data_IF_217103657931
#
_entry.id   IF_217103657931
#
_cell.length_a   1.000
_cell.length_b   1.000
_cell.length_c   1.000
_cell.angle_alpha   90.00
_cell.angle_beta   90.00
_cell.angle_gamma   90.00
#
_symmetry.space_group_name_H-M   'P 1'
#
loop_
_entity.id
_entity.type
_entity.pdbx_description
1 polymer ?
#
# COMPACT_ATOMS: atom_id res chain seq x y z
N UNK A 1 29.27 13.16 15.39
CA UNK A 1 29.05 12.02 14.71
C UNK A 1 27.41 11.83 14.00
N UNK A 2 27.14 12.51 12.65
CA UNK A 2 25.73 12.44 12.16
C UNK A 2 25.92 11.55 11.88
N UNK A 3 24.35 11.13 11.47
CA UNK A 3 23.99 9.77 10.77
C UNK A 3 24.44 9.89 9.53
N UNK A 4 25.30 10.25 9.07
CA UNK A 4 25.61 10.18 7.10
C UNK A 4 26.82 8.87 7.32
N UNK A 5 26.90 8.25 8.50
CA UNK A 5 28.47 7.82 8.08
C UNK A 5 27.99 6.06 8.47
N UNK A 6 26.93 5.39 8.73
CA UNK A 6 26.68 3.88 8.24
C UNK A 6 26.86 3.36 7.00
N UNK A 7 28.08 2.80 6.61
CA UNK A 7 28.06 1.97 5.32
C UNK A 7 27.16 1.17 5.14
N UNK A 8 26.28 0.76 4.38
CA UNK A 8 25.69 0.39 3.70
C UNK A 8 23.85 0.56 3.16
N UNK A 9 23.48 2.03 3.21
CA UNK A 9 22.29 2.78 2.80
C UNK A 9 22.61 2.92 1.36
N UNK A 10 22.33 2.16 0.89
CA UNK A 10 22.46 2.64 -0.64
C UNK A 10 21.08 3.20 -1.19
N UNK A 11 21.04 4.41 -0.85
CA UNK A 11 19.78 5.04 -1.25
C UNK A 11 19.52 4.57 -3.01
N UNK A 12 18.95 3.72 -2.88
CA UNK A 12 17.67 3.04 -4.17
C UNK A 12 16.99 4.41 -4.15
N UNK A 13 16.71 5.50 -4.68
CA UNK A 13 16.13 6.49 -4.87
C UNK A 13 15.33 6.04 -6.21
N UNK A 14 14.19 5.36 -6.18
CA UNK A 14 13.28 4.94 -7.08
C UNK A 14 13.19 6.50 -8.03
N UNK A 15 13.80 6.49 -9.06
CA UNK A 15 13.08 7.88 -10.04
C UNK A 15 11.63 7.88 -10.37
N UNK A 16 10.75 7.94 -9.32
CA UNK A 16 9.32 8.53 -9.70
C UNK A 16 9.88 9.59 -10.29
N UNK A 17 9.77 9.65 -11.36
CA UNK A 17 9.65 11.08 -12.24
C UNK A 17 8.25 11.48 -11.80
N UNK A 18 8.16 12.85 -10.99
CA UNK A 18 7.20 13.79 -10.50
C UNK A 18 6.39 14.00 -11.91
N UNK A 19 5.39 12.80 -11.89
CA UNK A 19 4.14 13.41 -12.99
C UNK A 19 3.11 14.51 -12.13
N UNK A 20 3.15 15.56 -13.43
CA UNK A 20 2.65 17.15 -12.53
C UNK A 20 1.20 16.58 -12.57
N UNK A 21 0.13 16.36 -11.24
CA UNK A 21 -0.45 16.30 -11.37
C UNK A 21 -1.43 18.04 -11.71
N UNK A 22 -1.41 17.96 -12.66
CA UNK A 22 -2.38 19.38 -13.00
C UNK A 22 -3.51 19.14 -13.04
N UNK A 23 -4.51 19.04 -12.71
CA UNK A 23 -6.05 18.68 -12.34
C UNK A 23 -6.36 20.06 -12.86
N UNK A 24 -6.99 20.16 -13.91
CA UNK A 24 -7.90 21.36 -14.25
C UNK A 24 -8.74 21.40 -13.30
N UNK A 25 -9.43 22.45 -12.50
CA UNK A 25 -10.36 22.57 -11.30
C UNK A 25 -11.88 22.17 -12.27
N UNK A 26 -11.97 20.78 -12.11
CA UNK A 26 -13.63 20.93 -12.29
C UNK A 26 -13.26 19.07 -13.45
N UNK A 27 -12.29 19.20 -13.64
CA UNK A 27 -12.73 17.11 -14.07
C UNK A 27 -11.43 16.81 -14.16
N UNK A 28 -12.52 15.07 -13.51
CA UNK A 28 -11.35 14.09 -13.33
C UNK A 28 -10.23 14.00 -13.96
N UNK A 29 -9.31 13.60 -13.35
CA UNK A 29 -8.22 12.82 -14.98
C UNK A 29 -8.82 11.87 -15.60
N UNK A 30 -8.57 12.13 -16.89
CA UNK A 30 -9.01 11.13 -17.76
C UNK A 30 -7.93 9.84 -17.63
N UNK A 31 -8.54 8.78 -17.14
CA UNK A 31 -8.08 8.05 -16.69
C UNK A 31 -6.64 7.18 -17.62
N UNK A 32 -6.70 7.31 -18.72
CA UNK A 32 -5.95 6.82 -19.64
C UNK A 32 -4.80 7.55 -19.80
N UNK A 33 -4.23 9.20 -19.08
CA UNK A 33 -3.21 9.79 -19.55
C UNK A 33 -2.08 9.75 -18.31
N UNK A 34 -2.54 8.52 -17.11
CA UNK A 34 -1.67 8.67 -16.27
C UNK A 34 -0.84 7.44 -15.02
N UNK A 35 -1.64 6.22 -15.93
CA UNK A 35 -0.96 4.74 -16.06
C UNK A 35 0.41 4.92 -16.55
N UNK A 36 2.08 4.36 -15.65
CA UNK A 36 2.30 3.98 -15.89
C UNK A 36 2.20 2.40 -16.96
N UNK A 37 3.25 2.47 -17.60
CA UNK A 37 3.73 1.54 -18.33
C UNK A 37 4.14 0.38 -17.75
N UNK A 38 4.67 0.53 -16.34
CA UNK A 38 5.17 -0.66 -15.53
C UNK A 38 3.60 -1.48 -14.96
N UNK A 39 2.53 0.32 -14.41
CA UNK A 39 1.10 -0.04 -14.05
C UNK A 39 0.78 -0.96 -15.17
N UNK A 40 0.40 -0.61 -16.31
CA UNK A 40 -0.24 -1.78 -17.35
C UNK A 40 -0.27 -2.89 -17.29
N UNK A 41 1.67 -3.55 -17.21
CA UNK A 41 2.21 -4.58 -17.48
C UNK A 41 1.92 -5.26 -16.39
N UNK A 42 1.86 -4.75 -14.91
CA UNK A 42 2.25 -5.81 -14.14
C UNK A 42 1.58 -5.90 -12.95
N UNK A 43 0.13 -5.01 -13.42
CA UNK A 43 -1.00 -4.68 -12.58
C UNK A 43 -2.26 -5.85 -13.12
N UNK A 44 -2.18 -5.50 -14.84
CA UNK A 44 -3.43 -6.73 -15.63
C UNK A 44 -4.48 -5.24 -15.73
N UNK A 45 -4.11 -3.69 -15.29
CA UNK A 45 -5.02 -3.03 -15.86
C UNK A 45 -5.71 -2.46 -16.80
N UNK A 46 -5.14 -3.12 -18.02
CA UNK A 46 -6.03 -2.95 -19.15
C UNK A 46 -7.19 -4.11 -19.08
N UNK A 47 -6.62 -5.49 -18.79
CA UNK A 47 -7.60 -6.72 -19.16
C UNK A 47 -8.58 -6.30 -18.06
N UNK A 48 -8.53 -5.87 -16.79
CA UNK A 48 -9.17 -6.16 -15.90
C UNK A 48 -10.43 -5.22 -15.77
N UNK A 49 -9.63 -3.55 -16.25
CA UNK A 49 -10.84 -2.73 -16.52
C UNK A 49 -12.01 -2.71 -16.60
N UNK A 50 -13.12 -2.89 -16.32
CA UNK A 50 -14.15 -2.88 -17.55
C UNK A 50 -14.91 -1.20 -17.16
N UNK A 51 -15.32 -0.46 -17.81
CA UNK A 51 -16.01 0.65 -18.06
C UNK A 51 -17.27 0.62 -17.66
N UNK A 52 -18.19 -0.84 -17.76
CA UNK A 52 -19.35 -0.75 -17.62
C UNK A 52 -19.57 -0.92 -16.10
N UNK A 53 -18.67 -1.24 -15.24
CA UNK A 53 -18.59 -1.82 -13.58
C UNK A 53 -18.15 -0.70 -12.51
N UNK A 54 -16.83 0.28 -13.38
CA UNK A 54 -16.05 0.84 -12.75
C UNK A 54 -17.03 2.11 -12.28
N UNK A 55 -16.57 2.43 -11.15
CA UNK A 55 -17.07 3.55 -10.11
C UNK A 55 -16.81 4.76 -10.98
N UNK A 56 -17.38 5.55 -11.27
CA UNK A 56 -17.00 7.31 -11.26
C UNK A 56 -15.78 7.74 -10.55
N UNK A 57 -14.28 8.33 -10.58
CA UNK A 57 -13.14 8.23 -9.94
C UNK A 57 -14.26 9.19 -8.41
N UNK A 58 -14.55 10.56 -8.56
CA UNK A 58 -15.22 10.90 -7.59
C UNK A 58 -16.60 10.30 -6.73
N UNK A 59 -16.94 9.39 -7.10
CA UNK A 59 -18.31 8.20 -6.31
C UNK A 59 -16.70 6.95 -6.05
N UNK A 60 -16.05 6.64 -6.45
CA UNK A 60 -15.25 5.77 -5.92
C UNK A 60 -14.47 6.51 -4.57
N UNK A 61 -14.43 7.53 -4.48
CA UNK A 61 -13.52 8.60 -3.35
C UNK A 61 -14.39 8.44 -1.84
N UNK A 62 -16.07 9.09 -2.43
CA UNK A 62 -17.08 9.03 -1.37
C UNK A 62 -16.96 7.63 -0.60
N UNK A 63 -16.98 6.39 -1.56
CA UNK A 63 -17.30 5.17 -1.05
C UNK A 63 -16.05 4.90 -0.49
N UNK A 64 -14.84 5.00 -0.92
CA UNK A 64 -13.55 4.57 0.14
C UNK A 64 -13.99 5.61 1.95
N UNK A 65 -13.86 6.65 1.70
CA UNK A 65 -14.25 7.57 2.64
C UNK A 65 -15.05 7.05 3.37
N UNK A 66 -16.20 6.64 3.25
CA UNK A 66 -17.32 6.05 4.13
C UNK A 66 -16.58 4.63 4.66
N UNK A 67 -15.68 3.89 3.71
CA UNK A 67 -15.60 2.75 4.11
C UNK A 67 -14.41 2.63 5.57
N UNK A 68 -13.65 3.59 5.15
CA UNK A 68 -12.73 3.56 6.01
C UNK A 68 -13.01 4.81 7.45
N UNK A 69 -13.88 5.47 7.19
CA UNK A 69 -14.42 6.25 8.36
C UNK A 69 -13.97 5.71 10.11
N UNK A 70 -13.41 6.45 10.37
CA UNK A 70 -12.46 6.61 11.74
C UNK A 70 -11.47 5.22 12.05
N UNK A 71 -11.40 4.42 11.13
CA UNK A 71 -10.19 3.29 10.89
C UNK A 71 -9.57 3.68 10.69
N UNK A 72 -8.39 2.52 11.18
CA UNK A 72 -6.89 1.94 10.63
C UNK A 72 -6.88 1.86 9.72
N UNK A 73 -6.00 2.10 8.17
CA UNK A 73 -5.41 1.95 7.27
C UNK A 73 -4.39 0.86 7.62
N UNK A 74 -4.33 -0.65 6.79
CA UNK A 74 -3.53 -1.50 6.70
C UNK A 74 -3.15 -2.37 6.05
N UNK A 75 -1.69 -2.07 5.20
CA UNK A 75 -1.43 -2.48 4.11
C UNK A 75 0.58 -2.78 4.63
N UNK A 76 0.87 -3.46 3.59
CA UNK A 76 2.67 -3.42 3.06
C UNK A 76 3.30 -2.19 2.84
N UNK A 77 3.94 -1.62 3.31
CA UNK A 77 4.16 0.03 3.54
C UNK A 77 2.57 0.74 3.27
N UNK A 78 1.91 1.25 4.35
CA UNK A 78 0.56 2.10 4.14
C UNK A 78 0.66 3.25 3.44
N UNK A 79 2.01 3.80 3.90
CA UNK A 79 2.15 4.82 3.81
C UNK A 79 2.64 5.28 2.24
N UNK A 80 2.12 4.75 1.22
CA UNK A 80 2.78 4.42 -0.31
C UNK A 80 1.12 4.72 -0.17
N UNK A 81 0.33 3.94 -0.05
CA UNK A 81 -1.16 4.32 -0.58
C UNK A 81 -2.10 5.48 0.30
N UNK A 82 -1.59 5.20 1.31
CA UNK A 82 -2.40 6.60 2.05
C UNK A 82 -1.97 8.14 1.59
N UNK A 83 -1.39 8.22 0.93
CA UNK A 83 -0.45 9.29 0.22
C UNK A 83 -1.16 9.80 -0.62
N UNK A 84 -1.53 8.90 -1.67
CA UNK A 84 -2.26 8.69 -2.68
C UNK A 84 -3.90 9.06 -2.76
N UNK A 85 -4.16 8.05 -1.55
CA UNK A 85 -5.41 8.50 -1.09
C UNK A 85 -6.34 9.77 -0.65
N UNK A 86 -4.69 10.33 -0.01
CA UNK A 86 -4.84 11.23 0.92
C UNK A 86 -5.26 12.72 -0.56
N UNK A 87 -4.29 12.66 -1.41
CA UNK A 87 -4.30 13.19 -2.61
C UNK A 87 -5.43 13.24 -3.11
N UNK A 88 -6.17 12.11 -3.54
CA UNK A 88 -7.60 12.07 -4.13
C UNK A 88 -8.70 12.72 -3.94
N UNK A 89 -8.76 12.41 -2.17
CA UNK A 89 -9.29 13.28 -1.11
C UNK A 89 -9.37 14.46 -1.43
N UNK A 90 -8.58 14.75 -0.94
CA UNK A 90 -8.12 16.41 -1.00
C UNK A 90 -8.35 17.33 -2.19
N UNK A 91 -8.08 16.68 -3.58
CA UNK A 91 -8.74 16.79 -5.02
C UNK A 91 -9.81 17.06 -5.01
N UNK A 92 -10.57 16.15 -4.47
CA UNK A 92 -12.41 16.16 -4.29
C UNK A 92 -12.90 16.95 -3.18
N UNK A 93 -12.37 17.17 -2.16
CA UNK A 93 -13.00 17.74 -0.60
C UNK A 93 -12.21 19.30 -0.56
N UNK A 94 -11.12 19.62 -1.31
CA UNK A 94 -10.27 20.56 -0.65
C UNK A 94 -9.11 20.24 0.59
N UNK A 95 -8.02 21.03 0.74
CA UNK A 95 -7.49 20.63 2.07
C UNK A 95 -7.77 21.08 3.09
N UNK A 96 -9.03 21.98 3.08
CA UNK A 96 -9.64 22.27 4.75
C UNK A 96 -10.24 21.40 5.04
N UNK A 97 -10.54 19.70 4.37
CA UNK A 97 -11.41 18.41 4.63
C UNK A 97 -10.43 17.87 5.00
N UNK A 98 -10.32 17.81 6.57
CA UNK A 98 -9.87 16.41 7.11
C UNK A 98 -10.17 14.91 6.45
N UNK A 99 -9.11 14.11 6.17
CA UNK A 99 -9.21 12.70 5.73
C UNK A 99 -10.40 11.76 6.70
N UNK A 100 -10.90 10.96 6.71
CA UNK A 100 -11.78 10.12 7.64
C UNK A 100 -11.39 9.14 8.16
N UNK A 101 -10.25 8.88 7.58
CA UNK A 101 -9.35 7.25 8.06
C UNK A 101 -8.36 8.08 9.44
N UNK A 102 -8.49 7.06 10.36
CA UNK A 102 -6.96 7.26 11.54
C UNK A 102 -5.80 7.49 10.98
N UNK A 103 -5.01 8.47 11.78
CA UNK A 103 -4.26 9.01 11.14
C UNK A 103 -2.41 7.70 11.80
N UNK A 104 -3.12 7.33 12.61
CA UNK A 104 -2.10 6.05 12.39
C UNK A 104 -2.27 4.94 11.36
N UNK A 105 -1.39 4.50 10.81
CA UNK A 105 -1.06 3.55 9.89
C UNK A 105 -0.69 1.95 10.62
N UNK A 106 -1.02 0.85 10.01
CA UNK A 106 -0.53 -0.18 10.60
C UNK A 106 0.34 -0.52 9.73
N UNK A 107 1.70 -0.72 9.60
CA UNK A 107 2.40 -1.74 8.30
C UNK A 107 2.66 -2.99 9.06
N UNK A 108 1.67 -3.87 8.36
CA UNK A 108 2.18 -5.43 7.92
C UNK A 108 3.43 -5.83 8.28
N UNK A 109 4.74 -5.12 7.23
CA UNK A 109 5.46 -5.45 7.54
C UNK A 109 6.30 -5.17 8.61
N UNK A 110 6.17 -4.40 9.39
CA UNK A 110 6.50 -4.60 11.14
C UNK A 110 5.96 -5.30 11.46
N UNK A 111 5.15 -5.50 11.47
CA UNK A 111 4.46 -6.81 12.60
C UNK A 111 4.96 -8.30 11.83
N UNK A 112 5.09 -8.11 10.88
CA UNK A 112 5.96 -9.30 10.74
C UNK A 112 7.11 -9.86 11.10
N UNK A 113 8.29 -8.27 10.95
CA UNK A 113 9.61 -8.10 11.98
C UNK A 113 9.22 -8.75 13.41
N UNK A 114 8.04 -7.98 13.55
CA UNK A 114 8.27 -8.42 15.19
C UNK A 114 8.19 -9.65 15.67
N UNK A 115 6.85 -10.54 14.64
CA UNK A 115 6.62 -12.11 14.74
C UNK A 115 7.89 -13.03 14.32
N UNK A 116 8.39 -12.22 13.44
CA UNK A 116 10.14 -13.46 12.25
C UNK A 116 11.27 -13.15 14.24
N UNK A 117 11.11 -11.67 14.91
CA UNK A 117 12.22 -11.92 15.66
C UNK A 117 11.72 -12.23 17.31
N UNK A 118 10.00 -12.35 17.01
CA UNK A 118 10.05 -13.80 18.44
C UNK A 118 9.65 -15.21 18.31
N UNK A 119 10.10 -15.40 16.68
CA UNK A 119 10.66 -16.79 16.66
C UNK A 119 11.62 -17.18 16.50
N UNK A 120 12.27 -16.56 15.97
CA UNK A 120 13.97 -16.92 15.48
C UNK A 120 15.13 -16.09 16.32
N UNK A 121 14.65 -15.20 17.31
CA UNK A 121 15.39 -14.03 18.33
C UNK A 121 16.73 -13.15 17.79
N UNK A 122 16.24 -13.02 16.01
CA UNK A 122 17.17 -12.14 15.81
C UNK A 122 16.57 -11.16 14.47
N UNK A 123 16.50 -10.03 14.57
CA UNK A 123 15.61 -9.15 12.95
C UNK A 123 16.19 -10.20 12.04
N UNK A 124 14.91 -10.00 10.86
CA UNK A 124 15.82 -10.28 9.70
C UNK A 124 16.90 -9.43 8.72
N UNK A 125 17.90 -9.73 7.68
CA UNK A 125 19.07 -8.69 7.35
C UNK A 125 17.71 -7.55 6.57
N UNK A 126 18.75 -6.36 6.42
CA UNK A 126 18.32 -5.36 5.60
C UNK A 126 18.87 -5.69 4.23
N UNK A 127 18.28 -4.77 3.02
CA UNK A 127 16.94 -4.79 2.99
C UNK A 127 16.00 -5.81 3.23
N UNK A 128 14.61 -5.85 3.91
CA UNK A 128 13.65 -6.45 3.90
C UNK A 128 12.94 -6.57 2.64
N UNK A 129 12.84 -8.00 2.35
CA UNK A 129 12.43 -8.51 0.87
C UNK A 129 10.65 -8.91 1.85
N UNK A 130 9.62 -8.68 1.37
CA UNK A 130 8.41 -8.87 1.93
C UNK A 130 7.84 -9.78 1.64
N UNK A 131 7.99 -10.68 0.84
CA UNK A 131 7.83 -11.72 0.33
C UNK A 131 8.58 -13.27 1.43
N UNK A 132 9.64 -12.90 1.65
CA UNK A 132 10.45 -13.58 2.54
C UNK A 132 9.65 -13.20 4.02
N UNK A 133 9.37 -12.07 4.71
CA UNK A 133 8.85 -11.58 5.56
C UNK A 133 7.80 -12.98 5.81
N UNK A 134 6.91 -12.31 4.49
CA UNK A 134 5.10 -13.37 4.40
C UNK A 134 5.43 -14.61 4.84
N UNK A 135 6.57 -15.74 4.47
CA UNK A 135 6.88 -16.65 4.12
C UNK A 135 7.36 -17.28 5.84
N UNK A 136 7.73 -16.28 6.32
CA UNK A 136 8.58 -16.40 7.73
C UNK A 136 7.75 -16.16 8.93
N UNK A 137 6.50 -15.52 8.68
CA UNK A 137 5.27 -16.09 9.80
C UNK A 137 4.10 -16.96 8.62
N UNK A 138 4.31 -17.70 7.24
CA UNK A 138 4.16 -19.09 6.94
C UNK A 138 2.28 -18.34 5.94
N UNK A 139 2.76 -17.16 5.51
CA UNK A 139 2.07 -16.67 4.53
C UNK A 139 2.80 -16.54 3.02
N UNK A 140 2.15 -16.89 2.07
CA UNK A 140 2.64 -17.21 0.84
C UNK A 140 2.27 -15.96 -0.07
N UNK A 141 3.38 -15.40 -0.19
CA UNK A 141 2.97 -13.58 -1.22
C UNK A 141 2.02 -14.57 -2.14
N UNK A 142 1.36 -13.69 -3.00
CA UNK A 142 0.76 -13.79 -3.86
C UNK A 142 1.47 -13.89 -5.55
N UNK A 143 1.11 -14.79 -6.15
CA UNK A 143 2.18 -15.34 -7.51
C UNK A 143 0.90 -15.29 -9.12
N UNK A 144 1.69 -15.30 -9.81
CA UNK A 144 0.44 -15.06 -11.28
C UNK A 144 -0.26 -13.98 -11.50
N UNK A 145 -1.16 -14.09 -12.01
CA UNK A 145 -1.97 -13.01 -12.11
C UNK A 145 -2.72 -12.29 -10.86
N UNK A 146 -2.34 -12.41 -10.24
CA UNK A 146 -2.78 -11.98 -8.54
C UNK A 146 -1.79 -11.07 -7.95
N UNK A 147 -0.85 -11.37 -8.36
CA UNK A 147 0.76 -10.85 -8.20
C UNK A 147 0.43 -9.25 -8.54
N UNK A 148 0.57 -7.75 -7.80
CA UNK A 148 0.53 -6.83 -8.15
C UNK A 148 -0.72 -6.22 -8.57
N UNK A 149 -1.89 -6.89 -8.18
CA UNK A 149 -3.17 -6.22 -8.21
C UNK A 149 -3.90 -5.99 -6.72
N UNK A 150 -4.37 -4.97 -6.70
CA UNK A 150 -4.70 -3.96 -5.77
C UNK A 150 -5.89 -5.07 -4.77
N UNK A 151 -6.39 -6.18 -5.11
CA UNK A 151 -7.35 -7.17 -4.30
C UNK A 151 -6.05 -8.18 -3.97
N UNK A 152 -5.75 -8.75 -5.22
CA UNK A 152 -4.39 -9.76 -4.74
C UNK A 152 -3.29 -9.17 -2.95
N UNK A 153 -3.13 -7.78 -3.10
CA UNK A 153 -2.13 -7.35 -2.36
C UNK A 153 -2.65 -6.74 -1.43
N UNK A 154 -4.18 -6.62 -1.03
CA UNK A 154 -4.81 -5.96 0.05
C UNK A 154 -5.27 -7.53 0.92
N UNK A 155 -5.13 -8.59 0.05
CA UNK A 155 -5.89 -10.10 0.43
C UNK A 155 -4.48 -10.86 1.27
N UNK A 156 -3.09 -10.05 0.89
CA UNK A 156 -1.99 -10.98 1.19
C UNK A 156 -1.63 -10.16 2.54
N UNK A 157 -1.77 -8.64 2.75
CA UNK A 157 -1.86 -7.82 3.75
C UNK A 157 -2.33 -8.43 4.81
N UNK A 158 -3.74 -8.80 4.83
CA UNK A 158 -4.40 -9.16 5.63
C UNK A 158 -4.12 -10.50 5.81
N UNK A 159 -3.81 -11.58 5.24
CA UNK A 159 -3.68 -12.86 5.54
C UNK A 159 -1.88 -12.09 6.83
N UNK A 160 -1.30 -11.90 6.14
CA UNK A 160 -0.09 -11.78 6.44
C UNK A 160 -0.29 -11.44 8.15
N UNK A 161 -1.18 -9.92 7.63
CA UNK A 161 -1.68 -9.81 9.84
C UNK A 161 -2.30 -10.79 10.63
N UNK A 162 -3.25 -11.18 9.87
CA UNK A 162 -3.62 -12.35 10.92
C UNK A 162 -2.69 -13.57 11.51
N UNK A 163 -1.74 -14.18 10.41
CA UNK A 163 -0.72 -14.81 10.84
C UNK A 163 0.23 -13.80 11.93
N UNK A 164 0.69 -12.95 11.86
CA UNK A 164 1.60 -12.19 12.02
C UNK A 164 1.12 -11.69 13.38
N UNK A 165 0.14 -11.32 13.59
CA UNK A 165 -0.56 -10.67 14.92
C UNK A 165 -0.77 -11.86 16.17
N UNK A 166 -1.53 -12.96 15.21
CA UNK A 166 -1.67 -14.07 15.92
C UNK A 166 -0.14 -14.95 16.62
N UNK A 167 0.73 -14.47 16.37
CA UNK A 167 2.02 -15.47 16.81
C UNK A 167 2.53 -14.16 17.88
N UNK A 168 2.38 -12.82 17.52
CA UNK A 168 2.24 -12.26 18.68
C UNK A 168 1.62 -12.27 20.33
N UNK A 169 0.41 -13.13 19.87
CA UNK A 169 -0.87 -13.73 20.88
C UNK A 169 -0.54 -14.94 21.80
N UNK A 170 0.63 -15.73 21.01
CA UNK A 170 1.15 -16.95 21.61
C UNK A 170 0.05 -18.46 21.31
N UNK A 171 -0.56 -18.13 20.07
CA UNK A 171 -1.55 -19.00 19.49
C UNK A 171 -1.01 -19.92 18.12
N UNK A 172 0.40 -20.38 18.66
CA UNK A 172 1.02 -20.87 17.65
C UNK A 172 1.39 -22.65 18.11
#
# INVERSE_FOLDING_TARGET
>A
GGIDDLPGVARQVAHHQDLPIVAERGRPPVLGQWVSQWVIDNTGYGTRYNATTALEPWESVDRFAELVDGRHLVGMVPSFDEERLRRMHTAKYGDSRPVTWHYHLIDVEAVMVGAHVARFGAPPALPWDSDELSRSVGVEPPSGDDRHTALGDARWALDAWVAGAGRLNGDG
#
